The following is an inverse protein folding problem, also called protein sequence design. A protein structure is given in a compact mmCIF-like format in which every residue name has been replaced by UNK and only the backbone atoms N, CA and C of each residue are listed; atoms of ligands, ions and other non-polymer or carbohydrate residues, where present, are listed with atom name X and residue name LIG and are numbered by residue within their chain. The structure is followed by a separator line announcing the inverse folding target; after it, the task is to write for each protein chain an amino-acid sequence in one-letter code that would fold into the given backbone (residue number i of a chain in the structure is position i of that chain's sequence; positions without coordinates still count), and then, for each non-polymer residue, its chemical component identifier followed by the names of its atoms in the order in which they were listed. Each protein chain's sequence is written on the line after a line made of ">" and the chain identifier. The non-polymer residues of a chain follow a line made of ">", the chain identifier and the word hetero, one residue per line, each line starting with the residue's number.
data_IF_153563045267
#
_entry.id   IF_153563045267
#
_cell.length_a   1.000
_cell.length_b   1.000
_cell.length_c   1.000
_cell.angle_alpha   90.00
_cell.angle_beta   90.00
_cell.angle_gamma   90.00
#
_symmetry.space_group_name_H-M   'P 1'
#
loop_
_entity.id
_entity.type
_entity.pdbx_description
1 polymer ?
#
# COMPACT_ATOMS: atom_id res chain seq x y z
N UNK A 1 -43.07 -43.31 -21.55
CA UNK A 1 -42.71 -42.52 -21.05
C UNK A 1 -41.95 -42.26 -19.37
N UNK A 2 -40.43 -41.93 -19.65
CA UNK A 2 -39.89 -41.91 -18.24
C UNK A 2 -40.77 -40.94 -17.73
N UNK A 3 -40.86 -41.17 -16.10
CA UNK A 3 -41.56 -40.36 -15.29
C UNK A 3 -40.56 -39.57 -14.63
N UNK A 4 -41.41 -38.36 -14.35
CA UNK A 4 -40.40 -37.17 -13.19
C UNK A 4 -40.06 -38.08 -12.04
N UNK A 5 -40.42 -39.00 -11.21
CA UNK A 5 -39.99 -39.61 -10.02
C UNK A 5 -38.44 -40.80 -10.45
N UNK A 6 -38.49 -41.37 -11.79
CA UNK A 6 -37.46 -41.95 -12.06
C UNK A 6 -35.94 -41.08 -12.66
N UNK A 7 -36.33 -39.72 -13.03
CA UNK A 7 -35.36 -39.11 -13.70
C UNK A 7 -34.83 -38.29 -12.42
N UNK A 8 -35.40 -37.78 -10.94
CA UNK A 8 -34.93 -37.39 -9.38
C UNK A 8 -34.14 -38.54 -9.14
N UNK A 9 -34.77 -39.75 -8.87
CA UNK A 9 -34.05 -40.60 -8.08
C UNK A 9 -32.66 -41.03 -9.03
N UNK A 10 -32.83 -41.39 -10.53
CA UNK A 10 -31.41 -40.74 -10.79
C UNK A 10 -30.42 -39.90 -10.66
N UNK A 11 -30.68 -38.55 -10.66
CA UNK A 11 -30.33 -37.36 -10.07
C UNK A 11 -29.40 -37.47 -8.60
N UNK A 12 -30.24 -37.86 -7.61
CA UNK A 12 -29.93 -38.57 -6.48
C UNK A 12 -28.91 -39.41 -6.44
N UNK A 13 -29.12 -40.52 -7.34
CA UNK A 13 -27.83 -41.97 -7.00
C UNK A 13 -26.85 -41.23 -8.07
N UNK A 14 -27.02 -40.25 -8.76
CA UNK A 14 -25.47 -39.57 -9.38
C UNK A 14 -24.95 -38.95 -8.45
N UNK A 15 -25.91 -37.98 -7.08
CA UNK A 15 -25.40 -37.48 -6.22
C UNK A 15 -24.42 -37.71 -5.65
N UNK A 16 -25.33 -38.73 -4.88
CA UNK A 16 -24.39 -39.87 -3.88
C UNK A 16 -23.21 -40.33 -4.41
N UNK A 17 -23.06 -40.91 -5.57
CA UNK A 17 -21.81 -41.33 -5.84
C UNK A 17 -20.89 -40.28 -6.42
N UNK A 18 -21.25 -39.07 -6.97
CA UNK A 18 -19.84 -37.57 -6.88
C UNK A 18 -19.71 -37.48 -5.42
N UNK A 19 -20.17 -37.22 -4.42
CA UNK A 19 -19.97 -37.28 -2.93
C UNK A 19 -19.11 -38.33 -2.33
N UNK A 20 -19.75 -39.38 -2.94
CA UNK A 20 -18.71 -40.32 -1.83
C UNK A 20 -17.54 -40.51 -3.24
N UNK A 21 -17.35 -40.14 -4.13
CA UNK A 21 -16.10 -40.27 -4.84
C UNK A 21 -15.64 -38.68 -4.71
N UNK A 22 -15.87 -37.92 -3.81
CA UNK A 22 -15.34 -36.54 -3.13
C UNK A 22 -14.65 -36.66 -1.81
N UNK A 23 -15.48 -37.80 -0.83
CA UNK A 23 -15.28 -37.97 -0.04
C UNK A 23 -13.88 -38.92 0.39
N UNK A 24 -13.62 -39.39 -0.64
CA UNK A 24 -12.42 -40.70 -0.54
C UNK A 24 -11.16 -39.63 -1.39
N UNK A 25 -11.46 -39.12 -2.27
CA UNK A 25 -10.22 -38.17 -2.79
C UNK A 25 -10.29 -37.11 -1.41
N UNK A 26 -10.89 -36.24 -0.73
CA UNK A 26 -10.39 -35.60 0.33
C UNK A 26 -10.08 -36.37 1.31
N UNK A 27 -10.18 -37.78 1.91
CA UNK A 27 -9.12 -38.56 2.73
C UNK A 27 -7.92 -38.42 2.52
N UNK A 28 -7.06 -38.80 0.94
CA UNK A 28 -6.22 -38.77 0.46
C UNK A 28 -5.14 -37.86 0.68
N UNK A 29 -6.00 -36.37 0.54
CA UNK A 29 -6.11 -34.71 0.69
C UNK A 29 -5.43 -34.89 2.14
N UNK A 30 -6.31 -34.84 3.16
CA UNK A 30 -6.30 -34.69 4.53
C UNK A 30 -5.13 -35.93 4.75
N UNK A 31 -4.69 -37.09 4.48
CA UNK A 31 -3.69 -37.30 5.07
C UNK A 31 -2.80 -36.83 4.16
N UNK A 32 -2.35 -36.63 3.43
CA UNK A 32 -1.30 -35.59 2.72
C UNK A 32 -0.84 -34.41 4.03
N UNK A 33 -2.19 -33.46 4.40
CA UNK A 33 -1.85 -32.48 5.08
C UNK A 33 -1.58 -32.99 6.31
N UNK A 34 -1.63 -33.98 6.99
CA UNK A 34 -1.59 -34.17 8.13
C UNK A 34 0.18 -34.46 8.27
N UNK A 35 0.65 -34.95 7.03
CA UNK A 35 2.40 -36.06 6.87
C UNK A 35 2.65 -34.81 6.66
N UNK A 36 2.17 -33.78 6.37
CA UNK A 36 3.19 -32.24 5.90
C UNK A 36 3.10 -31.65 7.49
N UNK A 37 1.80 -31.43 7.78
CA UNK A 37 2.17 -30.68 9.10
C UNK A 37 2.78 -31.39 10.27
N UNK A 38 2.95 -32.96 10.27
CA UNK A 38 4.03 -33.69 11.02
C UNK A 38 5.50 -33.50 10.93
N UNK A 39 5.63 -33.54 9.67
CA UNK A 39 7.15 -33.81 8.69
C UNK A 39 7.41 -32.57 9.34
N UNK A 40 6.83 -30.77 9.54
CA UNK A 40 7.09 -29.48 9.56
C UNK A 40 6.64 -29.21 10.93
N UNK A 41 6.47 -29.57 11.71
CA UNK A 41 5.76 -29.80 13.00
C UNK A 41 4.83 -28.14 13.54
N UNK A 42 3.94 -28.03 12.07
CA UNK A 42 2.82 -27.25 12.00
C UNK A 42 1.75 -27.34 12.82
N UNK A 43 1.21 -26.44 13.26
CA UNK A 43 -0.18 -26.38 14.64
C UNK A 43 -1.09 -25.83 13.14
N UNK A 44 -2.36 -25.96 13.83
CA UNK A 44 -3.73 -25.25 13.18
C UNK A 44 -3.17 -23.64 13.01
N UNK A 45 -2.83 -23.17 14.01
CA UNK A 45 -2.75 -22.02 14.40
C UNK A 45 -1.24 -21.31 13.62
N UNK A 46 -0.43 -21.95 13.36
CA UNK A 46 0.58 -21.64 12.01
C UNK A 46 -0.20 -21.63 10.39
N UNK A 47 -1.24 -22.43 10.44
CA UNK A 47 -1.47 -22.57 9.41
C UNK A 47 -2.91 -21.17 9.00
N UNK A 48 -3.69 -20.58 10.44
CA UNK A 48 -4.53 -19.78 10.55
C UNK A 48 -3.74 -18.01 10.05
N UNK A 49 -2.18 -18.40 10.88
CA UNK A 49 -1.57 -16.76 10.76
C UNK A 49 -0.74 -17.04 9.51
N UNK A 50 -0.68 -18.27 8.36
CA UNK A 50 0.14 -18.18 7.09
C UNK A 50 -1.22 -17.65 6.48
N UNK A 51 -1.30 -16.05 5.84
CA UNK A 51 -2.10 -15.74 5.27
C UNK A 51 -2.10 -15.39 3.73
N UNK A 52 -0.65 -16.50 3.25
CA UNK A 52 -0.37 -16.38 2.07
C UNK A 52 0.23 -15.41 1.11
N UNK A 53 0.70 -14.71 1.89
CA UNK A 53 0.91 -13.32 1.38
C UNK A 53 1.90 -12.53 2.65
N UNK A 54 2.69 -12.77 2.75
CA UNK A 54 3.93 -11.93 3.84
C UNK A 54 3.57 -10.80 4.12
N UNK A 55 2.80 -10.44 4.64
CA UNK A 55 2.48 -8.90 5.62
C UNK A 55 3.54 -8.44 5.63
N UNK A 56 4.46 -7.65 5.29
CA UNK A 56 5.76 -7.26 5.57
C UNK A 56 4.98 -6.24 7.43
N UNK A 57 5.54 -7.09 8.31
CA UNK A 57 5.72 -6.36 9.37
C UNK A 57 6.45 -5.79 9.39
N UNK A 58 6.11 -4.43 9.34
CA UNK A 58 7.21 -3.15 9.18
C UNK A 58 6.23 -1.70 8.50
N UNK A 59 5.05 -1.45 9.17
CA UNK A 59 4.49 -0.59 8.62
C UNK A 59 3.16 -0.74 9.61
N UNK A 60 3.44 -0.07 11.11
CA UNK A 60 2.54 0.37 11.75
C UNK A 60 1.86 1.54 11.26
N UNK A 61 0.69 1.09 10.69
CA UNK A 61 -0.24 2.23 10.22
C UNK A 61 -0.41 2.91 11.41
N UNK A 62 0.37 3.95 11.42
CA UNK A 62 0.25 5.33 12.20
C UNK A 62 -0.94 5.61 11.95
N UNK A 63 -2.01 5.64 13.25
CA UNK A 63 -3.28 6.14 13.53
C UNK A 63 -3.52 7.61 12.80
N UNK A 64 -3.75 7.76 11.50
CA UNK A 64 -3.88 9.26 10.82
C UNK A 64 -4.58 9.83 12.37
N UNK A 65 -3.83 10.43 12.48
CA UNK A 65 -4.32 11.79 13.60
C UNK A 65 -5.72 12.44 12.83
N UNK A 66 -6.63 12.40 13.22
CA UNK A 66 -7.83 13.27 12.94
C UNK A 66 -7.38 14.21 13.14
N UNK A 67 -7.87 14.86 12.01
CA UNK A 67 -7.29 16.57 11.97
C UNK A 67 -8.49 16.94 13.08
N UNK A 68 -7.57 17.59 13.77
CA UNK A 68 -8.66 18.96 15.09
C UNK A 68 -8.93 20.00 13.76
N UNK A 69 -10.53 20.06 14.28
CA UNK A 69 -11.09 21.18 13.54
C UNK A 69 -10.84 22.22 14.14
N UNK A 70 -10.10 23.20 13.68
CA UNK A 70 -9.33 23.98 14.64
C UNK A 70 -10.27 25.26 14.61
N UNK A 71 -11.03 25.82 12.98
CA UNK A 71 -12.37 26.82 12.49
C UNK A 71 -13.50 26.43 12.17
N UNK A 72 -14.52 26.52 12.48
CA UNK A 72 -16.14 26.68 12.26
C UNK A 72 -16.50 28.20 11.39
N UNK A 73 -17.42 28.35 10.71
CA UNK A 73 -18.07 29.30 10.41
C UNK A 73 -19.22 28.73 11.09
N UNK A 74 -19.58 30.62 11.78
CA UNK A 74 -21.08 31.00 12.75
C UNK A 74 -22.40 30.63 11.58
N UNK A 75 -21.82 30.90 10.72
CA UNK A 75 -22.77 31.29 9.52
C UNK A 75 -23.44 30.20 8.81
N UNK A 76 -22.31 29.47 8.04
CA UNK A 76 -22.24 28.23 7.21
C UNK A 76 -22.38 27.13 7.72
N UNK A 77 -21.83 26.73 8.79
CA UNK A 77 -21.22 25.36 9.96
C UNK A 77 -19.78 24.66 9.13
N UNK A 78 -19.41 25.41 8.12
CA UNK A 78 -18.19 25.29 7.45
C UNK A 78 -17.17 25.18 8.16
N UNK A 79 -16.57 23.89 8.30
CA UNK A 79 -15.26 23.42 9.03
C UNK A 79 -13.82 23.52 8.46
N UNK A 80 -13.00 24.03 9.02
CA UNK A 80 -11.33 24.14 8.42
C UNK A 80 -10.26 23.61 9.82
N UNK A 81 -9.61 22.87 9.07
CA UNK A 81 -8.83 22.37 10.19
C UNK A 81 -7.37 22.94 10.25
N UNK A 82 -7.53 24.51 9.97
CA UNK A 82 -6.10 25.35 9.67
C UNK A 82 -5.04 24.62 8.80
N UNK A 83 -5.01 23.36 8.30
CA UNK A 83 -4.37 23.20 7.30
C UNK A 83 -4.49 23.53 5.94
N UNK A 84 -3.48 23.86 4.92
CA UNK A 84 -4.04 24.00 3.32
C UNK A 84 -4.12 24.84 3.30
N UNK A 85 -4.87 25.49 1.85
CA UNK A 85 -5.74 26.90 1.33
C UNK A 85 -6.85 26.84 2.03
N UNK A 86 -6.85 28.42 2.81
CA UNK A 86 -8.12 28.53 3.75
C UNK A 86 -9.21 28.90 2.74
N UNK A 87 -10.27 28.04 3.28
CA UNK A 87 -11.62 28.72 2.40
C UNK A 87 -11.95 30.74 2.40
N UNK A 88 -12.64 30.80 1.71
CA UNK A 88 -13.05 32.15 1.77
C UNK A 88 -13.82 32.84 2.95
N UNK A 89 -14.27 32.33 3.45
CA UNK A 89 -15.09 32.86 4.51
C UNK A 89 -13.90 33.02 5.93
N UNK A 90 -13.39 32.37 5.87
CA UNK A 90 -11.75 32.41 6.79
C UNK A 90 -10.45 33.23 6.53
N UNK A 91 -10.69 33.00 5.10
CA UNK A 91 -9.44 33.95 4.00
C UNK A 91 -9.54 35.52 4.09
N UNK A 92 -10.74 36.08 4.48
CA UNK A 92 -10.83 37.63 3.99
C UNK A 92 -10.91 37.59 5.45
N UNK A 93 -11.10 37.02 6.97
CA UNK A 93 -11.21 37.57 7.89
C UNK A 93 -9.68 37.95 8.91
N UNK A 94 -9.54 39.14 9.02
CA UNK A 94 -8.90 40.24 9.88
C UNK A 94 -8.08 39.15 10.91
N UNK A 95 -9.08 38.97 11.92
CA UNK A 95 -8.99 37.98 13.32
C UNK A 95 -9.40 36.99 12.76
N UNK A 96 -8.96 35.53 12.60
CA UNK A 96 -9.28 33.96 12.18
C UNK A 96 -9.39 33.18 13.34
N UNK A 97 -9.08 33.95 14.82
CA UNK A 97 -9.42 33.50 15.70
C UNK A 97 -10.90 33.77 16.33
N UNK A 98 -11.42 34.82 15.49
CA UNK A 98 -12.82 34.43 15.60
C UNK A 98 -13.67 33.33 15.55
N UNK A 99 -13.25 32.66 14.58
CA UNK A 99 -13.50 31.06 14.13
C UNK A 99 -12.96 30.22 14.57
N UNK A 100 -12.47 30.62 15.52
CA UNK A 100 -11.44 29.03 16.03
C UNK A 100 -12.68 28.21 17.17
N UNK A 101 -12.73 26.81 16.73
CA UNK A 101 -13.49 25.99 17.94
C UNK A 101 -12.48 26.07 19.03
N UNK A 102 -13.12 26.55 19.95
CA UNK A 102 -12.24 26.43 21.16
C UNK A 102 -11.90 28.11 22.00
N UNK A 103 -12.62 29.35 21.15
CA UNK A 103 -11.77 30.57 21.76
C UNK A 103 -13.57 31.30 21.91
N UNK A 104 -14.78 30.43 22.63
CA UNK A 104 -15.61 31.30 23.76
C UNK A 104 -14.29 30.97 25.21
N UNK A 105 -14.39 31.91 25.75
CA UNK A 105 -13.86 32.41 26.96
C UNK A 105 -12.54 31.87 27.29
N UNK A 106 -11.61 32.68 27.33
CA UNK A 106 -10.76 32.79 28.76
C UNK A 106 -9.14 33.41 28.24
N UNK A 107 -8.90 34.38 27.87
CA UNK A 107 -7.07 34.85 27.81
C UNK A 107 -6.31 35.38 29.01
N UNK A 108 -4.91 35.10 29.13
CA UNK A 108 -4.14 35.87 28.43
C UNK A 108 -2.41 35.49 27.79
N UNK A 109 -2.10 36.14 26.79
CA UNK A 109 -0.37 36.67 26.65
C UNK A 109 0.58 35.53 27.64
N UNK A 110 1.72 35.47 26.86
CA UNK A 110 3.01 35.80 26.60
C UNK A 110 3.70 36.35 25.06
N UNK A 111 4.41 37.29 25.39
CA UNK A 111 5.45 37.34 24.25
C UNK A 111 6.27 36.72 23.94
N UNK A 112 6.72 36.88 22.99
CA UNK A 112 8.14 36.07 22.78
C UNK A 112 8.95 35.82 20.93
N UNK A 113 8.82 37.58 20.53
CA UNK A 113 9.85 37.70 19.24
C UNK A 113 9.87 36.80 18.10
N UNK A 114 9.89 37.79 17.07
CA UNK A 114 10.17 37.61 16.17
C UNK A 114 12.20 37.51 15.93
N UNK A 115 12.15 36.23 15.27
CA UNK A 115 14.00 35.87 15.23
C UNK A 115 14.18 35.59 13.50
N UNK A 116 14.54 36.07 13.13
CA UNK A 116 15.97 36.17 11.55
C UNK A 116 15.92 35.35 10.74
N UNK A 117 15.93 35.72 9.76
CA UNK A 117 16.20 34.94 8.10
C UNK A 117 17.18 33.97 8.66
N UNK A 118 17.26 32.60 8.74
CA UNK A 118 18.50 31.94 8.31
C UNK A 118 18.08 31.14 6.88
N UNK A 119 19.01 31.42 6.16
CA UNK A 119 19.12 30.55 4.53
C UNK A 119 19.81 29.12 5.24
N UNK A 120 18.86 27.78 4.76
CA UNK A 120 18.75 26.62 5.10
C UNK A 120 18.92 25.45 3.95
N UNK A 121 19.98 25.52 3.15
CA UNK A 121 19.90 24.40 2.18
C UNK A 121 19.62 23.35 3.06
N UNK A 122 18.38 22.83 3.20
CA UNK A 122 17.61 21.32 3.12
C UNK A 122 18.05 20.50 1.92
N UNK A 123 18.55 19.19 1.73
CA UNK A 123 18.99 18.49 1.23
C UNK A 123 17.74 17.55 0.86
N UNK A 124 16.78 17.86 -0.65
CA UNK A 124 15.85 17.30 -0.79
C UNK A 124 16.56 15.84 -1.38
N UNK A 125 16.40 14.72 -0.20
CA UNK A 125 16.28 13.73 -0.65
C UNK A 125 15.67 13.09 -1.93
N UNK A 126 15.70 13.28 -3.30
CA UNK A 126 15.04 13.27 -4.69
C UNK A 126 16.10 13.92 -5.52
N UNK A 127 16.99 12.70 -6.04
CA UNK A 127 17.56 13.20 -7.34
C UNK A 127 16.79 13.80 -8.46
N UNK A 128 16.98 14.94 -9.16
CA UNK A 128 16.20 15.62 -9.94
C UNK A 128 16.10 14.67 -11.27
N UNK A 129 15.48 14.19 -11.80
CA UNK A 129 15.15 12.94 -13.10
C UNK A 129 15.36 14.10 -14.07
N UNK A 130 16.93 14.43 -15.24
CA UNK A 130 16.91 15.48 -16.56
C UNK A 130 16.72 13.55 -17.35
N UNK A 131 16.97 13.97 -18.51
CA UNK A 131 16.92 12.66 -19.57
C UNK A 131 18.37 12.66 -18.76
N UNK A 132 18.78 11.05 -18.83
CA UNK A 132 20.43 11.01 -18.65
C UNK A 132 21.10 10.19 -19.60
N UNK A 133 22.24 10.78 -19.51
CA UNK A 133 23.22 10.12 -20.86
C UNK A 133 22.94 8.52 -20.82
N UNK A 134 23.44 8.02 -21.81
CA UNK A 134 23.40 6.55 -22.37
C UNK A 134 24.42 6.27 -22.23
N UNK A 135 24.77 5.38 -21.03
CA UNK A 135 26.58 5.02 -20.89
C UNK A 135 26.51 3.97 -21.40
N UNK A 136 25.78 2.92 -21.97
CA UNK A 136 25.85 1.29 -22.18
C UNK A 136 24.56 1.16 -23.24
N UNK A 137 25.01 0.59 -24.56
CA UNK A 137 24.33 0.54 -25.76
C UNK A 137 25.06 -0.94 -26.10
N UNK A 138 23.37 -1.86 -26.82
CA UNK A 138 23.29 -3.19 -26.71
C UNK A 138 23.61 -3.38 -28.44
N UNK A 139 24.68 -3.82 -28.98
CA UNK A 139 25.03 -3.86 -30.13
C UNK A 139 23.99 -5.16 -31.16
N UNK A 140 22.69 -5.86 -30.66
CA UNK A 140 21.97 -6.10 -31.22
C UNK A 140 20.65 -5.94 -31.42
N UNK A 141 20.26 -5.17 -29.85
CA UNK A 141 18.81 -4.48 -30.20
C UNK A 141 18.98 -3.01 -30.21
N UNK A 142 20.16 -2.50 -30.05
CA UNK A 142 20.27 -1.10 -29.96
C UNK A 142 19.85 -0.22 -28.69
N UNK A 143 19.68 -1.28 -27.58
CA UNK A 143 18.74 -0.81 -26.58
C UNK A 143 19.92 -0.12 -25.34
N UNK A 144 19.41 0.86 -25.17
CA UNK A 144 20.33 1.79 -24.42
C UNK A 144 20.05 1.59 -22.40
N UNK A 145 21.35 2.10 -21.93
CA UNK A 145 21.06 1.76 -20.26
C UNK A 145 22.10 3.08 -19.71
N UNK A 146 21.54 3.56 -18.91
CA UNK A 146 22.48 4.73 -18.45
C UNK A 146 23.05 4.51 -17.40
N UNK A 147 23.37 3.35 -16.50
CA UNK A 147 24.29 2.55 -15.58
C UNK A 147 23.57 3.10 -14.42
N UNK A 148 21.88 3.72 -14.09
CA UNK A 148 20.63 3.30 -12.77
C UNK A 148 19.89 2.29 -13.32
N UNK A 149 19.69 1.84 -11.70
CA UNK A 149 18.67 0.89 -11.85
C UNK A 149 19.08 -0.40 -11.84
N UNK A 150 18.25 -1.59 -12.55
CA UNK A 150 18.27 -3.10 -12.69
C UNK A 150 19.10 -2.99 -13.60
N UNK A 151 20.04 -3.64 -13.78
CA UNK A 151 20.62 -3.82 -15.17
C UNK A 151 19.80 -4.59 -16.04
N UNK A 152 19.55 -3.92 -17.26
CA UNK A 152 19.04 -4.92 -18.21
C UNK A 152 19.40 -6.24 -18.47
N UNK A 153 18.65 -7.56 -19.22
CA UNK A 153 19.31 -8.51 -19.08
C UNK A 153 20.34 -8.78 -19.86
N UNK A 154 20.65 -8.31 -21.33
CA UNK A 154 21.74 -7.71 -21.85
C UNK A 154 22.89 -7.72 -21.39
N UNK A 155 23.03 -7.13 -20.26
CA UNK A 155 24.17 -6.27 -19.55
C UNK A 155 24.55 -7.44 -17.94
N UNK A 156 22.90 -7.35 -17.47
CA UNK A 156 23.48 -8.10 -16.18
C UNK A 156 24.12 -9.71 -16.33
N UNK A 157 24.34 -10.29 -17.21
CA UNK A 157 24.91 -11.58 -17.33
C UNK A 157 26.13 -11.43 -17.94
N UNK A 158 26.57 -10.36 -18.29
CA UNK A 158 27.97 -10.12 -18.51
C UNK A 158 28.82 -9.79 -17.64
N UNK A 159 30.18 -10.04 -17.02
CA UNK A 159 31.12 -10.03 -16.38
C UNK A 159 31.53 -8.76 -17.20
N UNK A 160 32.45 -8.96 -18.22
CA UNK A 160 32.86 -7.84 -19.22
C UNK A 160 32.00 -7.10 -19.59
N UNK A 161 31.46 -5.56 -19.28
CA UNK A 161 30.34 -4.38 -19.50
C UNK A 161 31.24 -3.77 -20.32
N UNK A 162 32.86 -3.67 -20.78
CA UNK A 162 33.29 -2.55 -21.03
C UNK A 162 32.96 -2.85 -23.03
N UNK A 163 32.70 -3.36 -23.58
CA UNK A 163 32.14 -3.73 -25.36
C UNK A 163 30.74 -2.87 -25.37
N UNK A 164 30.14 -2.70 -24.64
CA UNK A 164 28.62 -2.23 -24.38
C UNK A 164 28.91 -0.78 -24.03
N UNK A 165 29.99 0.24 -23.61
CA UNK A 165 29.95 1.13 -22.81
C UNK A 165 30.01 2.22 -24.27
N UNK A 166 29.04 3.04 -24.03
CA UNK A 166 28.98 4.43 -25.07
C UNK A 166 29.92 5.92 -24.49
N UNK A 167 31.02 5.95 -24.51
CA UNK A 167 32.06 6.23 -24.49
C UNK A 167 31.16 7.79 -25.09
#
# INVERSE_FOLDING_TARGET
>A
MSTLESIQARIEALQAKADALVAKQSEGALQKIRDLMSLHGLSISDIEQYSGTRKKTGRSKSLKKQSTVAYQDPKTGATWSGRGRAPGWIAQAKDRSKFAVGASESAPKTKGKAGVAAKGKGRAKGQPRGPQPALYRDPQSGATWSGRGRAPAWLASVEDRTPFLIG
#
